data_IF_198711800311
#
_entry.id   IF_198711800311
#
_cell.length_a   1.000
_cell.length_b   1.000
_cell.length_c   1.000
_cell.angle_alpha   90.00
_cell.angle_beta   90.00
_cell.angle_gamma   90.00
#
_symmetry.space_group_name_H-M   'P 1'
#
loop_
_entity.id
_entity.type
_entity.pdbx_description
1 polymer ?
#
# COMPACT_ATOMS: atom_id res chain seq x y z
N UNK A 1 -16.07 -4.92 -24.79
CA UNK A 1 -16.23 -4.87 -23.23
C UNK A 1 -15.04 -4.13 -22.73
N UNK A 2 -15.65 -3.50 -21.00
CA UNK A 2 -14.84 -3.44 -20.40
C UNK A 2 -13.59 -4.26 -19.83
N UNK A 3 -12.70 -4.01 -20.07
CA UNK A 3 -11.58 -4.96 -19.48
C UNK A 3 -11.80 -4.75 -17.58
N UNK A 4 -11.72 -6.08 -17.53
CA UNK A 4 -12.02 -6.28 -15.77
C UNK A 4 -11.01 -5.22 -15.07
N UNK A 5 -11.00 -4.03 -14.09
CA UNK A 5 -9.94 -3.91 -13.31
C UNK A 5 -9.39 -4.58 -12.75
N UNK A 6 -7.49 -5.30 -12.15
CA UNK A 6 -7.28 -5.98 -11.74
C UNK A 6 -7.32 -5.21 -10.34
N UNK A 7 -7.02 -6.21 -9.83
CA UNK A 7 -7.14 -5.87 -8.09
C UNK A 7 -6.11 -6.12 -7.39
N UNK A 8 -5.69 -5.31 -6.53
CA UNK A 8 -4.13 -5.90 -5.70
C UNK A 8 -4.02 -7.30 -5.29
N UNK A 9 -5.01 -8.27 -4.85
CA UNK A 9 -4.99 -9.35 -4.17
C UNK A 9 -4.43 -10.08 -5.52
N UNK A 10 -5.29 -9.85 -6.73
CA UNK A 10 -4.88 -10.99 -7.74
C UNK A 10 -3.53 -10.66 -8.27
N UNK A 11 -2.68 -9.20 -8.05
CA UNK A 11 -1.74 -9.12 -8.70
C UNK A 11 -0.73 -9.73 -7.90
N UNK A 12 -0.61 -9.57 -6.13
CA UNK A 12 -0.10 -10.41 -5.37
C UNK A 12 -0.43 -11.92 -5.26
N UNK A 13 -1.47 -12.63 -5.36
CA UNK A 13 -1.67 -13.90 -6.03
C UNK A 13 -0.62 -14.75 -7.22
N UNK A 14 -0.86 -13.66 -8.30
CA UNK A 14 -0.19 -13.89 -8.89
C UNK A 14 1.57 -13.54 -9.40
N UNK A 15 1.83 -12.52 -8.37
CA UNK A 15 3.57 -12.66 -8.42
C UNK A 15 4.15 -13.75 -7.15
N UNK A 16 3.11 -14.09 -6.21
CA UNK A 16 3.50 -15.24 -5.15
C UNK A 16 3.89 -16.53 -6.06
N UNK A 17 2.58 -16.75 -7.34
CA UNK A 17 2.72 -18.07 -8.01
C UNK A 17 3.70 -17.97 -9.06
N UNK A 18 4.72 -16.74 -9.05
CA UNK A 18 5.47 -17.03 -10.36
C UNK A 18 5.00 -16.10 -11.60
N UNK A 19 4.03 -16.02 -11.79
CA UNK A 19 3.55 -15.98 -12.73
C UNK A 19 3.42 -14.22 -12.90
N UNK A 20 4.95 -13.72 -13.35
CA UNK A 20 5.06 -12.04 -13.62
C UNK A 20 4.36 -11.85 -14.98
N UNK A 21 4.40 -10.82 -15.13
CA UNK A 21 4.17 -9.57 -16.62
C UNK A 21 5.38 -8.86 -16.61
N UNK A 22 5.94 -8.50 -17.81
CA UNK A 22 6.94 -8.20 -18.47
C UNK A 22 6.89 -6.44 -18.49
N UNK A 23 5.25 -5.88 -17.76
CA UNK A 23 5.42 -4.57 -17.70
C UNK A 23 4.51 -4.91 -16.51
N UNK A 24 4.96 -3.79 -15.35
CA UNK A 24 4.06 -2.99 -14.34
C UNK A 24 3.72 -1.71 -14.13
N UNK A 25 2.38 -0.94 -14.41
CA UNK A 25 2.37 0.58 -14.28
C UNK A 25 1.69 0.46 -13.14
N UNK A 26 1.94 0.82 -11.92
CA UNK A 26 1.35 1.11 -10.77
C UNK A 26 0.81 2.43 -10.48
N UNK A 27 -0.48 3.05 -10.71
CA UNK A 27 -0.32 4.70 -10.15
C UNK A 27 -1.33 4.96 -9.38
N UNK A 28 -1.34 6.21 -9.20
CA UNK A 28 -2.43 6.65 -7.97
C UNK A 28 -2.40 6.98 -6.86
N UNK A 29 -3.19 7.08 -5.98
CA UNK A 29 -2.93 8.63 -4.67
C UNK A 29 -2.50 8.12 -3.93
N UNK A 30 -2.73 6.27 -3.56
CA UNK A 30 -2.77 5.81 -2.25
C UNK A 30 -1.37 5.01 -2.85
N UNK A 31 -0.28 5.28 -2.25
CA UNK A 31 1.54 4.88 -2.82
C UNK A 31 1.50 3.40 -1.69
N UNK A 32 1.12 3.22 -0.57
CA UNK A 32 0.50 1.88 -0.13
C UNK A 32 0.54 0.79 -0.82
N UNK A 33 -0.41 0.48 -1.58
CA UNK A 33 -0.61 -0.91 -2.34
C UNK A 33 1.12 -0.47 -3.23
N UNK A 34 1.14 0.00 -4.10
CA UNK A 34 2.39 0.39 -4.86
C UNK A 34 3.36 0.06 -4.63
N UNK A 35 3.63 0.19 -2.74
CA UNK A 35 5.06 0.24 -2.49
C UNK A 35 4.62 -1.46 -2.34
N UNK A 36 3.75 -1.94 -1.53
CA UNK A 36 3.68 -3.45 -1.18
C UNK A 36 3.66 -4.39 -2.67
N UNK A 37 2.90 -4.42 -3.77
CA UNK A 37 3.08 -4.79 -5.00
C UNK A 37 4.73 -4.51 -5.53
N UNK A 38 5.93 -3.64 -5.05
CA UNK A 38 6.82 -3.92 -6.05
C UNK A 38 7.90 -4.10 -5.12
N UNK A 39 7.77 -4.29 -3.86
CA UNK A 39 8.15 -4.66 -2.32
C UNK A 39 8.35 -6.30 -2.72
N UNK A 40 6.96 -6.87 -3.03
CA UNK A 40 6.47 -8.46 -3.25
C UNK A 40 7.13 -8.73 -4.67
N UNK A 41 7.61 -7.83 -5.82
CA UNK A 41 8.29 -8.26 -6.60
C UNK A 41 9.63 -8.17 -6.30
N UNK A 42 10.24 -7.24 -5.91
CA UNK A 42 11.46 -7.62 -5.57
C UNK A 42 12.03 -8.30 -4.75
N UNK A 43 11.52 -9.18 -3.58
CA UNK A 43 11.57 -10.49 -3.01
C UNK A 43 11.55 -11.43 -4.10
N UNK A 44 10.45 -11.64 -5.00
CA UNK A 44 9.92 -12.69 -5.48
C UNK A 44 10.77 -12.81 -6.96
N UNK A 45 10.46 -12.01 -7.67
CA UNK A 45 11.50 -12.34 -8.98
C UNK A 45 12.74 -13.14 -9.18
N UNK A 46 13.52 -11.87 -8.62
CA UNK A 46 14.97 -12.95 -8.67
C UNK A 46 15.93 -13.33 -6.96
N UNK A 47 16.29 -14.68 -7.26
CA UNK A 47 17.23 -15.20 -5.79
C UNK A 47 18.60 -14.44 -5.22
N UNK A 48 18.70 -14.04 -4.02
CA UNK A 48 19.48 -13.27 -3.49
C UNK A 48 20.82 -13.45 -4.24
N UNK A 49 21.53 -13.95 -4.53
CA UNK A 49 22.92 -14.42 -5.85
C UNK A 49 22.65 -13.49 -7.39
N UNK A 50 21.26 -13.40 -7.50
CA UNK A 50 21.12 -12.90 -8.94
C UNK A 50 20.70 -11.28 -8.27
N UNK A 51 20.71 -11.22 -7.79
CA UNK A 51 20.17 -9.45 -7.67
C UNK A 51 21.24 -8.42 -8.04
N UNK A 52 22.24 -8.28 -7.39
CA UNK A 52 23.33 -7.46 -7.86
C UNK A 52 24.32 -6.96 -9.49
N UNK A 53 23.47 -8.20 -10.35
CA UNK A 53 23.43 -8.39 -11.77
C UNK A 53 22.10 -7.55 -12.51
N UNK A 54 21.32 -8.42 -11.78
CA UNK A 54 19.93 -8.27 -12.74
C UNK A 54 18.86 -7.51 -12.13
N UNK A 55 18.91 -6.58 -10.94
CA UNK A 55 18.35 -5.74 -10.64
C UNK A 55 18.70 -4.55 -9.95
N UNK A 56 17.83 -3.41 -11.23
CA UNK A 56 17.92 -2.39 -11.57
C UNK A 56 16.96 -1.50 -10.48
N UNK A 57 17.13 -0.23 -9.58
CA UNK A 57 16.21 1.02 -9.15
C UNK A 57 16.79 1.78 -9.54
N UNK A 58 15.98 2.78 -10.17
CA UNK A 58 15.99 4.28 -10.88
C UNK A 58 14.95 4.84 -10.02
N UNK A 59 15.93 5.84 -10.09
CA UNK A 59 14.48 7.21 -9.69
C UNK A 59 14.55 8.49 -10.40
N UNK A 60 12.98 8.49 -10.69
CA UNK A 60 12.10 9.18 -11.86
C UNK A 60 13.13 10.50 -11.81
N UNK A 61 13.46 11.07 -10.65
CA UNK A 61 14.59 12.58 -10.65
C UNK A 61 16.04 12.63 -11.26
N UNK A 62 16.52 11.14 -11.77
CA UNK A 62 17.67 11.20 -11.75
C UNK A 62 17.55 9.91 -13.16
N UNK A 63 16.51 9.91 -13.85
CA UNK A 63 16.56 8.85 -14.90
C UNK A 63 15.54 9.63 -16.23
N UNK A 64 15.39 9.55 -17.29
CA UNK A 64 14.86 9.56 -18.65
C UNK A 64 14.51 8.55 -18.85
N UNK A 65 12.90 8.54 -19.88
CA UNK A 65 12.74 7.40 -21.01
C UNK A 65 13.69 6.78 -20.80
N UNK A 66 14.82 7.74 -22.02
CA UNK A 66 15.67 6.71 -23.17
C UNK A 66 16.45 5.51 -22.01
N UNK A 67 16.91 6.10 -21.02
CA UNK A 67 17.99 5.23 -20.27
C UNK A 67 17.05 3.93 -19.37
N UNK A 68 15.72 4.56 -19.45
CA UNK A 68 15.20 2.83 -18.58
C UNK A 68 14.81 2.35 -20.19
N UNK A 69 14.51 2.72 -21.23
CA UNK A 69 14.10 1.99 -22.23
C UNK A 69 15.49 0.99 -22.38
N UNK A 70 16.65 1.69 -22.71
CA UNK A 70 17.88 0.84 -22.43
C UNK A 70 18.33 0.10 -21.73
N UNK A 71 18.13 0.06 -20.62
CA UNK A 71 18.42 -0.81 -19.10
C UNK A 71 17.25 -1.89 -19.90
N UNK A 72 16.09 -1.73 -19.82
CA UNK A 72 14.72 -2.60 -20.28
C UNK A 72 15.25 -3.55 -21.34
N UNK A 73 15.87 -3.37 -22.53
CA UNK A 73 16.40 -4.06 -23.33
C UNK A 73 17.66 -4.78 -23.43
N UNK A 74 18.48 -4.61 -21.91
CA UNK A 74 19.49 -6.05 -22.15
C UNK A 74 19.00 -7.26 -21.55
N UNK A 75 19.88 -8.10 -21.92
CA UNK A 75 19.27 -9.89 -21.62
C UNK A 75 19.95 -9.64 -19.71
N UNK A 76 19.45 -10.59 -18.94
CA UNK A 76 19.98 -11.06 -17.75
C UNK A 76 20.91 -11.61 -17.73
N UNK A 77 21.84 -11.28 -16.53
CA UNK A 77 23.08 -12.07 -16.78
C UNK A 77 22.96 -13.38 -15.55
N UNK A 78 22.84 -14.79 -16.09
CA UNK A 78 22.98 -15.74 -15.77
C UNK A 78 21.74 -15.95 -14.95
N UNK A 79 20.64 -15.80 -15.39
CA UNK A 79 19.29 -15.41 -14.81
C UNK A 79 17.99 -15.55 -15.56
N UNK A 80 16.92 -16.20 -15.26
CA UNK A 80 15.87 -15.93 -16.22
C UNK A 80 15.21 -14.49 -16.56
N UNK A 81 15.31 -13.85 -15.27
CA UNK A 81 15.01 -12.46 -15.58
C UNK A 81 15.43 -11.37 -15.14
N UNK A 82 15.63 -10.00 -15.63
CA UNK A 82 15.89 -9.07 -14.95
C UNK A 82 14.62 -8.72 -14.35
N UNK A 83 14.99 -7.38 -13.55
CA UNK A 83 13.74 -6.39 -13.02
C UNK A 83 14.63 -4.88 -12.61
N UNK A 84 13.68 -4.35 -13.19
CA UNK A 84 13.81 -2.77 -13.26
C UNK A 84 12.97 -1.93 -12.42
N UNK A 85 12.76 -1.81 -11.78
CA UNK A 85 12.23 -0.53 -10.70
C UNK A 85 12.95 0.83 -10.82
N UNK A 86 11.23 1.47 -11.16
CA UNK A 86 11.15 2.79 -11.66
C UNK A 86 10.27 3.26 -10.86
N UNK A 87 11.61 3.98 -9.44
CA UNK A 87 10.47 4.85 -8.36
C UNK A 87 10.17 6.30 -8.72
N UNK A 88 9.27 6.91 -8.17
CA UNK A 88 8.77 8.32 -8.27
C UNK A 88 8.77 8.68 -9.75
N UNK A 89 8.41 7.53 -10.83
CA UNK A 89 8.10 7.87 -11.94
C UNK A 89 7.77 9.33 -13.07
N UNK A 90 6.72 9.88 -11.95
CA UNK A 90 6.22 10.90 -12.35
C UNK A 90 7.12 12.00 -12.23
N UNK A 91 8.09 11.91 -11.89
CA UNK A 91 9.26 12.68 -12.02
C UNK A 91 10.61 12.23 -13.80
N UNK A 92 9.69 11.52 -14.50
CA UNK A 92 10.03 10.78 -15.49
C UNK A 92 9.89 11.59 -16.33
N UNK A 93 11.23 12.41 -17.05
CA UNK A 93 10.51 12.83 -18.03
C UNK A 93 10.66 12.50 -19.49
N UNK A 94 9.76 12.86 -20.16
CA UNK A 94 9.13 12.33 -21.33
C UNK A 94 8.40 11.20 -21.57
N UNK A 95 7.83 10.62 -20.25
CA UNK A 95 7.11 9.05 -19.95
C UNK A 95 6.70 8.38 -20.81
N UNK A 96 5.89 9.25 -21.75
CA UNK A 96 5.07 8.41 -22.64
C UNK A 96 6.38 8.11 -23.87
N UNK A 97 7.60 8.17 -23.82
CA UNK A 97 8.34 7.59 -24.98
C UNK A 97 8.61 6.02 -24.62
N UNK A 98 8.15 5.90 -23.40
CA UNK A 98 8.20 4.56 -22.85
C UNK A 98 6.87 3.68 -23.15
N UNK A 99 6.13 3.85 -24.02
CA UNK A 99 5.33 3.15 -24.87
C UNK A 99 5.67 2.46 -25.94
N UNK A 100 7.31 3.00 -26.35
CA UNK A 100 7.88 2.25 -27.21
C UNK A 100 8.11 0.94 -27.61
N UNK A 101 8.27 0.84 -26.07
CA UNK A 101 9.19 -0.21 -25.48
C UNK A 101 8.02 -1.41 -24.69
N UNK A 102 7.00 -0.73 -24.20
CA UNK A 102 6.15 -1.66 -23.77
C UNK A 102 4.76 -2.29 -24.89
N UNK A 103 4.91 -1.16 -26.16
CA UNK A 103 3.66 -2.39 -27.05
C UNK A 103 5.23 -3.64 -27.39
N UNK A 104 6.15 -3.82 -27.26
CA UNK A 104 6.69 -5.04 -27.47
C UNK A 104 7.65 -5.64 -26.62
N UNK A 105 7.81 -5.71 -25.04
CA UNK A 105 8.73 -6.02 -24.15
C UNK A 105 9.36 -6.52 -24.39
N UNK A 106 10.56 -7.19 -23.80
CA UNK A 106 10.96 -8.42 -23.59
C UNK A 106 10.43 -9.28 -22.27
N UNK A 107 10.20 -10.22 -22.89
CA UNK A 107 10.07 -11.47 -21.94
C UNK A 107 10.32 -11.62 -20.86
N UNK A 108 12.02 -11.70 -20.90
CA UNK A 108 12.94 -11.89 -19.61
C UNK A 108 13.16 -10.59 -18.83
N UNK A 109 12.74 -9.68 -19.19
CA UNK A 109 12.65 -8.11 -18.55
C UNK A 109 11.15 -7.73 -17.59
N UNK A 110 11.21 -7.75 -16.25
CA UNK A 110 10.38 -6.91 -15.70
C UNK A 110 10.58 -5.76 -15.01
N UNK A 111 9.52 -4.63 -16.35
CA UNK A 111 9.56 -3.78 -15.73
C UNK A 111 8.43 -3.09 -14.96
N UNK A 112 8.79 -2.25 -13.45
CA UNK A 112 7.96 -1.67 -12.44
C UNK A 112 8.17 -0.65 -12.30
N UNK A 113 6.95 0.55 -12.77
CA UNK A 113 6.88 1.74 -13.10
C UNK A 113 6.08 2.54 -11.89
N UNK A 114 6.37 2.77 -10.76
CA UNK A 114 5.75 3.47 -9.59
C UNK A 114 5.36 4.67 -9.96
N UNK A 115 4.39 5.26 -10.11
CA UNK A 115 3.63 6.59 -10.74
C UNK A 115 2.48 6.94 -9.67
N UNK A 116 3.10 7.49 -8.76
CA UNK A 116 2.58 7.59 -7.30
C UNK A 116 1.94 9.14 -7.04
N UNK A 117 1.30 9.75 -6.52
CA UNK A 117 0.35 10.52 -5.95
C UNK A 117 -0.92 11.14 -7.04
N UNK A 118 -0.43 10.47 -8.72
CA UNK A 118 -0.93 10.91 -9.48
C UNK A 118 -1.74 9.62 -10.31
N UNK A 119 -2.20 9.77 -11.38
CA UNK A 119 -2.36 8.85 -13.01
C UNK A 119 -2.33 9.17 -14.17
N UNK A 120 -1.58 8.56 -14.69
CA UNK A 120 -1.35 8.38 -16.29
C UNK A 120 -3.09 8.30 -17.02
N UNK A 121 -3.29 9.09 -17.85
CA UNK A 121 -4.44 9.50 -18.61
C UNK A 121 -4.32 8.08 -19.85
N UNK A 122 -5.58 7.25 -19.39
CA UNK A 122 -5.78 6.23 -19.93
C UNK A 122 -6.05 5.97 -21.26
N UNK A 123 -6.00 7.32 -22.08
CA UNK A 123 -5.61 7.52 -23.50
C UNK A 123 -4.55 7.54 -24.04
N UNK A 124 -3.88 8.07 -23.72
CA UNK A 124 -2.03 7.73 -23.50
C UNK A 124 -1.61 6.50 -23.71
N UNK A 125 -0.36 7.09 -25.06
CA UNK A 125 0.37 6.48 -25.41
C UNK A 125 0.81 4.73 -24.57
N UNK A 126 1.52 4.89 -23.14
CA UNK A 126 2.16 4.69 -22.48
C UNK A 126 0.65 3.36 -21.71
N UNK A 127 -0.02 4.21 -21.41
CA UNK A 127 -1.38 3.68 -20.56
C UNK A 127 -1.83 2.78 -21.58
N UNK A 128 -2.64 2.57 -22.97
CA UNK A 128 -3.21 1.39 -23.50
C UNK A 128 -2.06 0.93 -24.35
N UNK A 129 -1.00 0.71 -23.77
CA UNK A 129 0.11 -0.48 -24.61
C UNK A 129 0.32 -1.00 -23.44
N UNK A 130 0.35 -0.50 -22.02
CA UNK A 130 0.74 -1.37 -20.77
C UNK A 130 -0.50 -1.77 -20.37
N UNK A 131 -2.40 -1.66 -20.94
CA UNK A 131 -2.90 -2.12 -20.74
C UNK A 131 -3.10 -3.90 -21.49
N UNK A 132 -2.88 -3.41 -22.77
CA UNK A 132 -2.64 -4.42 -23.49
C UNK A 132 -1.75 -5.12 -23.16
N UNK A 133 -0.25 -5.67 -22.62
CA UNK A 133 0.98 -6.04 -22.61
C UNK A 133 1.49 -6.31 -21.43
N UNK A 134 0.77 -5.70 -20.41
CA UNK A 134 0.88 -5.53 -18.97
C UNK A 134 -0.28 -5.86 -17.96
N UNK A 135 0.28 -4.94 -16.84
CA UNK A 135 -0.86 -4.23 -15.76
C UNK A 135 -0.31 -3.03 -15.57
N UNK A 136 -1.75 -2.35 -15.52
CA UNK A 136 -1.85 -1.58 -15.12
C UNK A 136 -3.06 -1.31 -14.11
N UNK A 137 -2.39 -0.95 -13.12
CA UNK A 137 -3.35 -0.68 -11.85
C UNK A 137 -3.09 0.27 -11.22
N UNK A 138 -3.86 1.12 -10.78
CA UNK A 138 -4.55 2.16 -10.37
C UNK A 138 -5.04 2.31 -8.50
N UNK A 139 -4.19 2.53 -7.79
CA UNK A 139 -4.16 2.24 -6.02
C UNK A 139 -4.85 3.87 -5.99
N UNK A 140 -6.46 3.44 -5.43
CA UNK A 140 -6.99 4.13 -4.59
C UNK A 140 -7.27 4.69 -3.41
N UNK A 141 -7.32 5.80 -2.90
CA UNK A 141 -7.26 6.12 -1.36
C UNK A 141 -8.79 4.84 -1.17
N UNK A 142 -8.40 4.21 0.19
CA UNK A 142 -9.71 3.68 0.78
C UNK A 142 -10.89 5.05 1.39
N UNK A 143 -11.96 5.18 1.15
CA UNK A 143 -12.87 6.18 2.00
C UNK A 143 -12.65 5.80 3.72
N UNK A 144 -12.78 6.70 4.35
CA UNK A 144 -12.54 6.44 5.70
C UNK A 144 -13.70 5.86 6.27
N UNK A 145 -15.00 5.75 6.03
CA UNK A 145 -16.14 4.88 6.61
C UNK A 145 -15.88 3.34 5.98
N UNK A 146 -15.09 3.01 5.02
CA UNK A 146 -14.46 1.59 4.91
C UNK A 146 -12.97 1.18 5.62
N UNK A 147 -12.70 1.91 6.26
CA UNK A 147 -11.39 1.78 7.15
C UNK A 147 -11.47 0.77 7.69
N UNK A 148 -12.58 0.60 8.87
CA UNK A 148 -12.48 -0.15 9.47
C UNK A 148 -12.72 -1.68 9.31
N UNK A 149 -13.34 -1.81 8.12
CA UNK A 149 -13.83 -2.82 7.61
C UNK A 149 -12.59 -3.37 6.78
N UNK A 150 -11.58 -2.31 5.86
CA UNK A 150 -10.30 -3.16 5.44
C UNK A 150 -9.52 -3.46 6.61
N UNK A 151 -9.18 -2.61 7.56
CA UNK A 151 -8.29 -2.84 9.04
C UNK A 151 -8.90 -4.62 9.27
N UNK A 152 -10.11 -4.94 9.12
CA UNK A 152 -10.31 -6.51 9.58
C UNK A 152 -10.27 -7.42 8.48
N UNK A 153 -10.32 -7.29 7.22
CA UNK A 153 -9.78 -7.98 6.04
C UNK A 153 -8.43 -8.21 6.25
N UNK A 154 -7.37 -6.96 6.55
CA UNK A 154 -6.26 -7.13 6.26
C UNK A 154 -5.78 -8.38 7.90
N UNK A 155 -6.08 -8.28 8.87
CA UNK A 155 -5.90 -9.19 9.74
C UNK A 155 -6.59 -10.32 9.81
N UNK A 156 -7.68 -10.73 9.03
CA UNK A 156 -7.81 -12.01 8.34
C UNK A 156 -6.92 -12.72 7.75
N UNK A 157 -6.66 -11.96 6.63
CA UNK A 157 -5.11 -12.32 5.71
C UNK A 157 -4.08 -12.82 6.43
N UNK A 158 -4.18 -12.44 7.74
CA UNK A 158 -2.63 -12.34 9.16
C UNK A 158 -2.70 -13.44 9.39
N UNK A 159 -4.33 -14.05 9.24
CA UNK A 159 -5.11 -15.32 10.50
C UNK A 159 -5.01 -14.58 12.35
N UNK A 160 -5.48 -13.70 12.02
CA UNK A 160 -5.73 -12.57 13.16
C UNK A 160 -6.65 -12.50 13.54
N UNK A 161 -7.63 -12.46 14.58
CA UNK A 161 -8.80 -11.86 14.51
C UNK A 161 -8.72 -10.44 15.20
N UNK A 162 -9.49 -9.47 15.13
CA UNK A 162 -9.67 -7.99 15.39
C UNK A 162 -11.23 -7.75 16.34
N UNK A 163 -11.26 -7.63 16.79
CA UNK A 163 -13.05 -6.59 17.40
C UNK A 163 -13.26 -5.70 16.55
N UNK A 164 -14.49 -5.64 16.45
CA UNK A 164 -14.96 -4.29 15.74
C UNK A 164 -14.37 -2.89 16.12
N UNK A 165 -14.78 -3.01 17.72
CA UNK A 165 -14.14 -2.04 18.13
C UNK A 165 -12.65 -1.31 18.33
N UNK A 166 -12.29 -2.40 17.86
CA UNK A 166 -10.76 -2.26 17.96
C UNK A 166 -10.12 -1.75 17.10
N UNK A 167 -10.88 -1.93 15.95
CA UNK A 167 -11.13 -1.56 14.10
C UNK A 167 -11.19 -0.22 14.08
N UNK A 168 -12.03 -0.12 14.89
CA UNK A 168 -12.88 1.62 15.07
C UNK A 168 -12.16 2.26 15.44
N UNK A 169 -11.60 2.19 16.68
CA UNK A 169 -10.26 3.06 17.54
C UNK A 169 -9.00 3.18 16.47
N UNK A 170 -8.71 2.29 15.68
CA UNK A 170 -7.57 2.05 15.33
C UNK A 170 -7.65 3.01 14.23
N UNK A 171 -8.86 3.25 13.14
CA UNK A 171 -9.35 3.92 12.29
C UNK A 171 -8.72 5.13 12.58
N UNK A 172 -10.19 5.54 13.95
CA UNK A 172 -10.29 7.00 14.55
C UNK A 172 -8.88 7.54 14.28
N UNK A 173 -7.91 7.05 14.91
CA UNK A 173 -6.79 7.49 15.63
C UNK A 173 -5.44 7.14 13.96
N UNK A 174 -5.76 6.69 13.26
CA UNK A 174 -4.72 6.26 12.53
C UNK A 174 -5.33 7.37 11.37
N UNK A 175 -5.97 7.34 10.85
CA UNK A 175 -7.10 7.90 9.78
C UNK A 175 -6.38 6.84 8.78
N UNK A 176 -6.48 7.44 7.64
CA UNK A 176 -5.97 6.91 6.15
C UNK A 176 -4.58 6.69 5.87
N UNK A 177 -3.72 6.83 6.65
CA UNK A 177 -2.31 6.25 7.18
C UNK A 177 -1.79 4.89 6.97
N UNK A 178 -2.27 4.64 5.52
CA UNK A 178 -2.21 2.77 5.34
C UNK A 178 -0.42 2.79 5.96
N UNK A 179 0.24 3.07 6.09
CA UNK A 179 1.89 2.64 6.25
C UNK A 179 2.09 2.83 7.88
N UNK A 180 1.39 4.00 8.45
CA UNK A 180 1.54 3.84 9.72
C UNK A 180 0.53 2.91 10.18
N UNK A 181 -0.73 2.93 9.60
CA UNK A 181 -1.60 1.49 10.32
C UNK A 181 -0.82 0.22 10.27
N UNK A 182 -0.01 -0.46 9.19
CA UNK A 182 0.45 -1.39 8.80
C UNK A 182 1.54 -1.54 9.63
N UNK A 183 2.67 -0.47 10.20
CA UNK A 183 3.30 -0.53 11.20
C UNK A 183 2.76 -1.26 12.88
N UNK A 184 2.00 -0.06 13.04
CA UNK A 184 1.50 -0.33 14.35
C UNK A 184 0.72 -2.01 14.34
N UNK A 185 -0.36 -2.50 13.11
CA UNK A 185 -0.83 -3.81 12.95
C UNK A 185 0.05 -4.87 13.21
N UNK A 186 1.44 -4.54 12.37
CA UNK A 186 2.88 -5.48 12.80
C UNK A 186 3.54 -5.56 14.08
N UNK A 187 3.13 -4.48 14.59
CA UNK A 187 3.68 -4.68 16.07
C UNK A 187 2.72 -5.32 17.10
N UNK A 188 1.34 -5.05 16.65
CA UNK A 188 0.28 -5.80 17.92
C UNK A 188 0.60 -7.70 17.13
N UNK A 189 0.87 -7.68 15.62
CA UNK A 189 1.19 -8.90 15.51
C UNK A 189 2.34 -9.89 15.83
N UNK A 190 3.05 -9.12 16.22
CA UNK A 190 4.64 -9.51 16.89
C UNK A 190 3.85 -9.88 18.42
N UNK A 191 3.49 -9.10 19.01
CA UNK A 191 2.54 -9.49 20.43
C UNK A 191 2.03 -10.20 20.13
N UNK A 192 1.06 -10.59 19.43
CA UNK A 192 0.49 -11.94 19.74
C UNK A 192 0.77 -13.00 19.28
N UNK A 193 1.85 -13.08 18.58
CA UNK A 193 2.47 -14.68 18.21
C UNK A 193 3.11 -15.10 19.61
N UNK A 194 3.27 -14.43 20.73
CA UNK A 194 3.88 -15.04 22.33
C UNK A 194 2.21 -15.43 23.08
N UNK A 195 1.02 -14.59 22.24
CA UNK A 195 -0.29 -14.86 23.04
C UNK A 195 -0.84 -16.56 22.80
N UNK A 196 -2.02 -16.83 23.38
CA UNK A 196 -2.57 -18.00 23.50
C UNK A 196 -3.79 -17.81 22.54
N UNK A 197 -4.23 -16.36 22.78
CA UNK A 197 -5.03 -15.91 21.72
C UNK A 197 -4.80 -14.49 20.49
N UNK A 198 -5.09 -15.10 19.51
CA UNK A 198 -4.60 -14.36 18.66
C UNK A 198 -5.77 -13.73 17.78
N UNK A 199 -5.50 -12.53 19.13
CA UNK A 199 -7.13 -11.77 18.37
C UNK A 199 -7.03 -10.37 19.39
N UNK A 200 -6.69 -9.11 18.24
CA UNK A 200 -6.75 -7.91 18.64
C UNK A 200 -7.91 -7.11 19.25
N UNK A 201 -7.87 -7.15 20.70
CA UNK A 201 -8.91 -6.19 21.57
C UNK A 201 -8.54 -4.99 21.78
N UNK A 202 -9.78 -4.20 22.48
CA UNK A 202 -9.48 -2.78 22.59
C UNK A 202 -8.77 -2.39 23.62
N UNK A 203 -8.41 -3.13 24.65
CA UNK A 203 -7.13 -3.32 25.56
C UNK A 203 -6.07 -3.33 25.22
N UNK A 204 -5.60 -4.33 24.33
CA UNK A 204 -4.72 -4.78 23.36
C UNK A 204 -4.21 -3.21 22.57
N UNK A 205 -4.87 -2.58 22.07
CA UNK A 205 -5.03 -1.59 21.65
C UNK A 205 -4.21 -0.29 22.77
N UNK A 206 -5.30 -0.24 23.85
CA UNK A 206 -4.52 0.63 24.67
C UNK A 206 -3.36 1.04 25.19
N UNK A 207 -3.37 -0.26 25.32
CA UNK A 207 -1.78 -0.95 26.37
C UNK A 207 -0.60 -0.31 25.72
N UNK A 208 -0.74 -0.92 24.00
CA UNK A 208 0.42 -0.96 22.97
C UNK A 208 0.65 0.30 22.01
N UNK A 209 -0.30 0.96 21.83
CA UNK A 209 -0.59 2.28 20.96
C UNK A 209 -0.77 3.40 21.59
N UNK A 210 -1.02 3.21 22.97
CA UNK A 210 -1.59 4.21 23.48
C UNK A 210 -3.28 5.24 23.61
N UNK A 211 -4.02 4.66 22.63
CA UNK A 211 -5.27 4.99 22.60
C UNK A 211 -6.48 4.52 23.40
N UNK A 212 -6.79 5.18 24.11
CA UNK A 212 -7.81 5.17 25.67
C UNK A 212 -9.02 4.63 24.50
N UNK A 213 -9.02 3.31 25.28
CA UNK A 213 -10.59 2.54 24.71
C UNK A 213 -12.03 3.75 25.58
N UNK A 214 -11.92 4.14 25.87
CA UNK A 214 -13.00 4.81 26.86
C UNK A 214 -13.06 6.56 26.60
N UNK A 215 -11.90 6.94 26.16
CA UNK A 215 -11.64 8.25 26.02
C UNK A 215 -11.14 8.56 24.34
N UNK A 216 -11.73 8.38 23.42
CA UNK A 216 -12.03 8.41 21.69
C UNK A 216 -12.93 9.03 21.17
N UNK A 217 -12.78 9.46 19.74
CA UNK A 217 -13.72 10.08 19.33
C UNK A 217 -15.12 9.27 18.83
N UNK A 218 -14.85 8.23 19.23
CA UNK A 218 -15.90 7.14 18.72
C UNK A 218 -16.96 7.45 19.90
N UNK A 219 -16.36 6.89 21.55
CA UNK A 219 -16.59 7.16 22.62
C UNK A 219 -17.51 8.20 22.92
N UNK A 220 -16.28 9.63 22.18
CA UNK A 220 -17.39 10.87 22.66
C UNK A 220 -18.32 11.17 21.23
N UNK A 221 -18.43 10.74 20.13
CA UNK A 221 -19.63 10.86 19.31
C UNK A 221 -20.99 9.79 19.68
N UNK A 222 -20.44 9.00 20.57
CA UNK A 222 -21.54 8.01 21.16
C UNK A 222 -21.95 8.76 22.30
N UNK A 223 -21.45 9.24 23.05
CA UNK A 223 -21.89 10.30 24.35
C UNK A 223 -22.72 11.34 24.15
N UNK A 224 -22.23 12.17 23.01
CA UNK A 224 -23.14 13.41 22.46
C UNK A 224 -24.79 12.83 21.95
N UNK A 225 -24.27 11.54 21.14
CA UNK A 225 -25.76 11.00 20.31
C UNK A 225 -26.72 10.37 21.42
N UNK A 226 -26.10 10.16 22.69
CA UNK A 226 -26.91 9.98 24.11
C UNK A 226 -27.17 10.86 24.66
N UNK A 227 -26.54 11.89 24.45
CA UNK A 227 -26.91 13.31 25.17
C UNK A 227 -26.42 12.78 26.68
N UNK A 228 -25.22 12.13 26.48
CA UNK A 228 -24.43 11.72 28.06
C UNK A 228 -23.88 13.14 28.22
N UNK A 229 -23.99 14.29 28.81
CA UNK A 229 -23.32 15.62 28.74
C UNK A 229 -21.89 14.79 29.67
N UNK A 230 -22.32 13.99 30.93
CA UNK A 230 -20.90 13.71 31.81
C UNK A 230 -19.58 13.06 31.08
N UNK A 231 -20.40 12.19 30.65
CA UNK A 231 -19.05 11.33 29.39
C UNK A 231 -18.62 12.17 28.46
N UNK A 232 -19.44 13.09 27.77
CA UNK A 232 -18.73 13.50 26.72
C UNK A 232 -17.58 14.56 27.40
N UNK A 233 -18.32 15.78 28.78
CA UNK A 233 -17.25 16.17 29.65
C UNK A 233 -15.94 15.59 30.05
N UNK A 234 -15.92 14.34 30.06
CA UNK A 234 -15.04 13.52 30.47
C UNK A 234 -13.83 13.34 29.69
N UNK A 235 -14.35 12.97 28.48
CA UNK A 235 -14.03 13.32 27.39
C UNK A 235 -12.80 14.20 26.63
N UNK A 236 -13.83 15.03 26.68
CA UNK A 236 -12.92 16.35 26.44
C UNK A 236 -11.80 16.78 27.31
N UNK A 237 -11.70 17.00 28.26
CA UNK A 237 -10.97 17.04 29.57
C UNK A 237 -9.76 15.89 28.82
N UNK A 238 -10.21 14.98 29.22
CA UNK A 238 -8.98 14.23 28.23
C UNK A 238 -8.26 14.23 27.70
N UNK A 239 -8.76 14.65 26.47
CA UNK A 239 -8.04 15.34 24.95
C UNK A 239 -7.46 16.63 25.63
N UNK A 240 -7.99 17.51 26.38
CA UNK A 240 -7.60 18.46 26.63
C UNK A 240 -6.09 18.36 27.38
N UNK A 241 -5.96 17.38 28.41
CA UNK A 241 -4.90 16.99 29.42
C UNK A 241 -4.01 15.88 28.28
N UNK A 242 -4.55 15.55 27.30
CA UNK A 242 -3.41 14.28 26.30
C UNK A 242 -3.81 14.94 25.02
N UNK A 243 -2.71 15.89 24.30
CA UNK A 243 -2.67 16.33 23.34
C UNK A 243 -2.46 15.44 22.08
N UNK A 244 -1.14 14.62 22.77
CA UNK A 244 -1.01 13.60 21.69
C UNK A 244 -2.16 12.40 21.13
N UNK A 245 -2.99 11.94 22.13
CA UNK A 245 -4.30 11.29 22.20
C UNK A 245 -5.53 12.12 22.01
N UNK A 246 -5.32 13.68 20.67
CA UNK A 246 -6.46 14.28 20.78
C UNK A 246 -6.08 14.24 19.16
N UNK A 247 -7.03 13.47 17.78
CA UNK A 247 -7.16 13.32 16.97
C UNK A 247 -7.79 15.09 16.03
N UNK A 248 -8.27 15.58 17.06
CA UNK A 248 -8.30 17.48 16.63
C UNK A 248 -7.38 18.16 16.24
N UNK A 249 -5.87 17.78 16.60
CA UNK A 249 -4.88 18.58 16.99
C UNK A 249 -3.76 17.62 15.66
N UNK A 250 -4.11 16.90 15.60
CA UNK A 250 -3.25 16.00 13.99
C UNK A 250 -3.54 16.45 12.68
N UNK A 251 -4.57 17.48 12.24
CA UNK A 251 -5.15 18.10 11.10
C UNK A 251 -4.12 19.19 11.10
#
# INVERSE_FOLDING_TARGET
MAKKEITFEEICRDITARKFQPVYVLMGEEPFFIDQITDLLLKSVLEESERDFNQIILYGADTDAISIINAARRFPMMSEYQLIVVREAQLVRDIELLSSYVKNPLSSTILVINYKYKTLDRRRALAAATDKNGILYESKKIPDYKMPSFITSLMQQRSIGIDPKAAQMLSDFLGNDLNRLNKELDKLAIILAEKASKRITPELIEQNIGISKEYNNFELIKALAMKDILKANRIAQYFEKNPKSNPIQMT
#
